data_IF_456739485815
#
_entry.id   IF_456739485815
#
_cell.length_a   1.000
_cell.length_b   1.000
_cell.length_c   1.000
_cell.angle_alpha   90.00
_cell.angle_beta   90.00
_cell.angle_gamma   90.00
#
_symmetry.space_group_name_H-M   'P 1'
#
loop_
_entity.id
_entity.type
_entity.pdbx_description
1 polymer ?
#
# COMPACT_ATOMS: atom_id res chain seq x y z
N UNK A 1 5.30 -20.66 10.64
CA UNK A 1 5.69 -19.88 11.48
C UNK A 1 6.53 -19.00 11.68
N UNK A 2 8.04 -19.39 10.45
CA UNK A 2 8.82 -18.61 10.45
C UNK A 2 9.00 -16.56 9.79
N UNK A 3 7.81 -17.09 8.51
CA UNK A 3 7.59 -15.86 8.15
C UNK A 3 6.49 -14.82 9.02
N UNK A 4 5.52 -15.20 10.08
CA UNK A 4 5.21 -14.53 10.67
C UNK A 4 5.42 -13.53 11.55
N UNK A 5 6.78 -14.60 12.15
CA UNK A 5 7.60 -13.80 13.14
C UNK A 5 8.81 -13.06 12.47
N UNK A 6 8.74 -12.76 11.35
CA UNK A 6 10.14 -12.33 10.53
C UNK A 6 9.30 -10.92 10.21
N UNK A 7 7.76 -10.99 9.96
CA UNK A 7 7.06 -9.46 9.52
C UNK A 7 6.92 -8.96 10.97
N UNK A 8 6.63 -9.79 11.59
CA UNK A 8 6.23 -8.70 12.97
C UNK A 8 7.40 -8.14 13.65
N UNK A 9 8.58 -8.73 13.56
CA UNK A 9 9.68 -8.16 14.39
C UNK A 9 10.00 -7.42 13.71
N UNK A 10 10.09 -7.03 11.93
CA UNK A 10 10.23 -6.09 11.24
C UNK A 10 9.26 -5.35 11.00
N UNK A 11 7.81 -5.34 11.07
CA UNK A 11 6.93 -4.06 11.47
C UNK A 11 7.41 -3.22 12.95
N UNK A 12 7.75 -4.00 14.23
CA UNK A 12 8.00 -3.53 15.72
C UNK A 12 9.43 -2.59 15.08
N UNK A 13 10.48 -3.07 14.74
CA UNK A 13 11.79 -2.11 14.52
C UNK A 13 11.47 -1.42 13.99
N UNK A 14 11.34 -1.35 12.51
CA UNK A 14 10.87 -0.15 11.64
C UNK A 14 9.96 0.83 12.21
N UNK A 15 8.77 0.89 12.91
CA UNK A 15 8.27 1.21 13.42
C UNK A 15 9.15 2.37 14.14
N UNK A 16 9.78 1.54 15.49
CA UNK A 16 10.58 2.42 16.34
C UNK A 16 11.75 3.11 15.94
N UNK A 17 12.26 2.14 14.69
CA UNK A 17 12.70 3.86 13.42
C UNK A 17 12.25 5.10 13.12
N UNK A 18 11.37 4.31 12.47
CA UNK A 18 10.41 5.52 11.77
C UNK A 18 10.09 6.81 13.08
N UNK A 19 9.94 6.55 13.85
CA UNK A 19 9.79 7.25 15.19
C UNK A 19 10.65 8.42 14.92
N UNK A 20 12.12 8.34 14.39
CA UNK A 20 13.29 9.39 14.59
C UNK A 20 13.65 9.54 16.01
N UNK A 21 14.33 10.70 15.95
CA UNK A 21 14.59 11.11 16.92
C UNK A 21 14.18 11.21 18.67
N UNK A 22 12.80 10.84 18.57
CA UNK A 22 11.96 10.33 19.72
C UNK A 22 12.32 9.08 20.27
N UNK A 23 13.34 8.54 19.61
CA UNK A 23 13.71 6.86 20.07
C UNK A 23 15.06 6.79 20.16
N UNK A 24 15.22 5.87 21.60
CA UNK A 24 16.53 5.84 21.36
C UNK A 24 17.40 4.96 20.47
N UNK A 25 16.41 3.39 20.07
CA UNK A 25 16.91 3.11 19.28
C UNK A 25 17.48 3.84 17.78
N UNK A 26 16.65 4.74 17.32
CA UNK A 26 17.15 5.58 15.89
C UNK A 26 18.46 6.42 16.66
N UNK A 27 18.28 6.74 17.60
CA UNK A 27 19.63 7.93 18.33
C UNK A 27 20.94 6.56 17.83
N UNK A 28 21.12 5.31 18.42
CA UNK A 28 21.96 4.75 18.22
C UNK A 28 22.00 4.56 17.13
N UNK A 29 21.22 4.04 16.29
CA UNK A 29 21.41 3.64 14.64
C UNK A 29 22.36 4.47 13.85
N UNK A 30 21.79 6.08 14.32
CA UNK A 30 22.35 7.50 14.01
C UNK A 30 23.99 7.57 14.17
N UNK A 31 24.27 7.25 15.44
CA UNK A 31 25.74 7.40 16.00
C UNK A 31 26.45 6.47 15.36
N UNK A 32 26.27 4.86 15.41
CA UNK A 32 26.59 3.68 15.24
C UNK A 32 27.43 3.69 13.45
N UNK A 33 25.89 4.01 12.72
CA UNK A 33 26.37 3.59 11.53
C UNK A 33 26.44 4.94 10.46
N UNK A 34 27.83 4.46 9.78
CA UNK A 34 28.28 6.06 8.90
C UNK A 34 27.14 6.05 7.35
N UNK A 35 26.44 7.51 6.99
CA UNK A 35 25.72 7.75 6.09
C UNK A 35 24.10 7.51 6.35
N UNK A 36 23.61 6.63 7.56
CA UNK A 36 22.25 7.09 7.89
C UNK A 36 22.31 8.24 8.55
N UNK A 37 22.77 9.62 8.56
CA UNK A 37 22.68 10.60 8.36
C UNK A 37 22.19 11.26 7.28
N UNK A 38 22.42 10.56 6.35
CA UNK A 38 22.08 11.24 4.89
C UNK A 38 20.67 10.65 4.25
N UNK A 39 19.51 10.02 5.36
CA UNK A 39 18.41 9.96 5.56
C UNK A 39 17.81 11.07 5.99
N UNK A 40 16.89 11.76 5.18
CA UNK A 40 16.61 13.62 5.21
C UNK A 40 15.18 12.62 5.63
N UNK A 41 14.63 11.97 5.59
CA UNK A 41 12.95 11.46 6.05
C UNK A 41 12.85 9.88 6.95
N UNK A 42 13.23 9.74 8.41
CA UNK A 42 12.84 8.49 8.81
C UNK A 42 12.05 8.31 8.45
N UNK A 43 10.94 9.14 8.52
CA UNK A 43 9.19 8.45 8.31
C UNK A 43 9.21 7.69 6.87
N UNK A 44 10.15 7.88 6.19
CA UNK A 44 9.70 7.46 5.07
C UNK A 44 9.83 5.74 4.85
N UNK A 45 10.87 5.64 5.78
CA UNK A 45 10.96 3.52 6.16
C UNK A 45 9.99 3.36 6.86
N UNK A 46 8.52 4.01 7.36
CA UNK A 46 7.28 3.36 8.10
C UNK A 46 6.13 3.08 6.65
N UNK A 47 6.85 3.13 5.08
CA UNK A 47 6.15 2.26 4.49
C UNK A 47 6.44 0.92 4.66
N UNK A 48 7.75 0.42 5.28
CA UNK A 48 8.43 -0.88 5.56
C UNK A 48 7.50 -1.61 6.35
N UNK A 49 7.00 -0.92 7.81
CA UNK A 49 6.56 -1.41 8.57
C UNK A 49 5.15 -1.57 8.10
N UNK A 50 4.50 -0.50 7.05
CA UNK A 50 2.83 -0.54 6.70
C UNK A 50 2.90 -1.81 5.65
N UNK A 51 3.99 -2.52 4.90
CA UNK A 51 4.00 -3.28 4.50
C UNK A 51 3.68 -4.47 5.44
N UNK A 52 4.52 -4.84 6.01
CA UNK A 52 4.90 -5.91 7.23
C UNK A 52 3.46 -6.07 7.79
N UNK A 53 2.63 -4.90 8.19
CA UNK A 53 1.34 -5.00 8.70
C UNK A 53 0.33 -5.97 7.84
N UNK A 54 0.80 -5.10 6.24
CA UNK A 54 -0.44 -5.90 5.50
C UNK A 54 0.15 -7.44 4.98
N UNK A 55 0.96 -7.16 4.75
CA UNK A 55 1.02 -9.22 4.68
C UNK A 55 1.05 -9.57 6.35
N UNK A 56 1.16 -9.43 7.06
CA UNK A 56 0.35 -10.02 8.71
C UNK A 56 -0.99 -9.81 8.18
N UNK A 57 -1.56 -9.02 8.06
CA UNK A 57 -3.16 -9.21 7.89
C UNK A 57 -3.27 -10.11 6.85
N UNK A 58 -2.94 -10.11 5.35
CA UNK A 58 -3.09 -11.50 4.34
C UNK A 58 -3.10 -12.13 5.19
N UNK A 59 -2.14 -12.85 5.77
CA UNK A 59 -1.56 -14.32 6.24
C UNK A 59 -2.94 -14.50 7.03
N UNK A 60 -3.16 -13.59 8.05
CA UNK A 60 -4.38 -13.62 9.18
C UNK A 60 -5.28 -13.88 8.36
N UNK A 61 -5.77 -13.03 7.20
CA UNK A 61 -7.13 -13.47 6.63
C UNK A 61 -7.36 -14.75 5.65
N UNK A 62 -6.11 -15.14 5.31
CA UNK A 62 -6.53 -16.30 4.51
C UNK A 62 -6.32 -17.69 5.50
N UNK A 63 -5.66 -17.51 6.85
CA UNK A 63 -5.88 -18.66 7.83
C UNK A 63 -7.66 -18.63 8.43
N UNK A 64 -8.15 -17.40 8.40
CA UNK A 64 -9.32 -17.07 9.02
C UNK A 64 -10.42 -17.28 8.20
N UNK A 65 -10.36 -17.10 6.63
CA UNK A 65 -11.41 -17.27 6.04
C UNK A 65 -11.41 -18.32 5.20
N UNK A 66 -10.01 -18.51 4.82
CA UNK A 66 -10.12 -19.52 3.59
C UNK A 66 -10.28 -20.95 4.42
N UNK A 67 -9.14 -21.23 5.57
CA UNK A 67 -8.75 -22.12 6.58
C UNK A 67 -9.96 -22.77 7.45
N UNK A 68 -10.37 -21.47 7.75
CA UNK A 68 -11.75 -22.18 8.62
C UNK A 68 -11.26 -22.03 10.37
N UNK A 69 -10.01 -22.01 10.42
CA UNK A 69 -9.07 -22.10 11.38
C UNK A 69 -9.15 -21.33 12.75
N UNK A 70 -10.63 -20.52 12.83
CA UNK A 70 -10.41 -19.44 13.63
C UNK A 70 -11.11 -19.55 14.89
N UNK A 71 -10.51 -19.72 15.98
CA UNK A 71 -11.07 -19.52 17.36
C UNK A 71 -11.84 -18.09 17.23
N UNK A 72 -13.00 -17.82 17.31
CA UNK A 72 -13.92 -16.81 17.70
C UNK A 72 -13.71 -15.48 18.63
N UNK A 73 -13.01 -16.14 19.67
CA UNK A 73 -12.32 -16.17 20.88
C UNK A 73 -11.14 -14.98 20.77
N UNK A 74 -10.51 -16.07 19.80
CA UNK A 74 -9.33 -14.95 19.69
C UNK A 74 -9.30 -14.41 18.93
N UNK A 75 -10.23 -14.03 18.00
CA UNK A 75 -10.24 -13.08 17.06
C UNK A 75 -10.99 -11.76 17.69
N UNK A 76 -12.04 -12.13 19.24
CA UNK A 76 -13.17 -11.19 19.90
C UNK A 76 -11.61 -10.82 20.90
N UNK A 77 -10.95 -10.90 21.09
CA UNK A 77 -9.72 -11.00 22.36
C UNK A 77 -8.84 -9.97 21.43
N UNK A 78 -8.16 -10.66 19.98
CA UNK A 78 -7.18 -9.52 19.48
C UNK A 78 -7.94 -7.98 18.63
N UNK A 79 -9.54 -8.10 18.40
CA UNK A 79 -9.68 -6.59 17.86
C UNK A 79 -10.46 -6.17 19.01
N UNK A 80 -10.43 -6.44 20.19
CA UNK A 80 -10.53 -5.94 22.14
C UNK A 80 -9.31 -4.89 21.79
N UNK A 81 -8.46 -5.74 22.09
CA UNK A 81 -7.00 -5.44 22.43
C UNK A 81 -6.57 -4.21 21.32
N UNK A 82 -7.06 -4.33 20.10
CA UNK A 82 -6.86 -3.18 19.17
C UNK A 82 -7.51 -1.90 19.37
N UNK A 83 -8.95 -2.09 19.68
CA UNK A 83 -9.86 -1.08 19.83
C UNK A 83 -9.60 0.08 21.45
N UNK A 84 -8.99 -1.12 22.01
CA UNK A 84 -8.32 -0.63 23.22
C UNK A 84 -7.10 0.30 23.16
N UNK A 85 -6.03 -0.49 22.69
CA UNK A 85 -5.08 0.39 22.13
C UNK A 85 -5.27 1.73 21.09
N UNK A 86 -6.45 1.86 20.16
CA UNK A 86 -6.51 3.21 19.77
C UNK A 86 -7.85 3.99 20.65
N UNK A 87 -8.11 3.48 21.88
CA UNK A 87 -8.69 4.18 22.96
C UNK A 87 -7.82 5.08 23.37
N UNK A 88 -6.86 4.48 24.09
CA UNK A 88 -6.09 4.44 24.80
C UNK A 88 -5.18 5.76 24.04
N UNK A 89 -4.48 5.87 22.93
CA UNK A 89 -3.88 6.93 21.83
C UNK A 89 -5.13 8.09 22.41
N UNK A 90 -6.41 8.20 22.41
CA UNK A 90 -7.02 9.23 22.48
C UNK A 90 -7.18 9.67 23.86
N UNK A 91 -6.89 9.06 24.94
CA UNK A 91 -6.90 9.49 25.65
C UNK A 91 -5.26 10.09 26.24
N UNK A 92 -4.66 9.30 26.18
CA UNK A 92 -3.02 9.79 25.70
C UNK A 92 -2.43 10.94 25.26
N UNK A 93 -3.58 11.23 23.75
CA UNK A 93 -3.88 12.66 23.24
C UNK A 93 -3.87 13.66 24.11
N UNK A 94 -5.24 13.40 24.76
CA UNK A 94 -5.66 14.96 25.41
C UNK A 94 -4.62 14.72 26.79
N UNK A 95 -4.51 13.99 27.45
CA UNK A 95 -3.08 14.36 28.34
C UNK A 95 -2.27 14.98 28.14
N UNK A 96 -1.64 14.73 27.03
CA UNK A 96 -0.29 15.30 26.72
C UNK A 96 -0.32 16.65 26.55
N UNK A 97 -1.39 16.66 25.77
CA UNK A 97 -2.09 18.37 25.75
C UNK A 97 -2.28 19.44 27.16
N UNK A 98 -2.84 18.54 28.13
CA UNK A 98 -2.91 19.25 29.42
C UNK A 98 -1.40 19.59 30.28
N UNK A 99 -0.39 19.10 30.15
CA UNK A 99 1.18 19.40 30.36
C UNK A 99 1.72 20.27 29.00
N UNK A 100 1.16 20.67 28.23
CA UNK A 100 1.75 21.36 27.50
C UNK A 100 1.63 23.40 27.58
N UNK A 101 2.71 23.99 27.53
CA UNK A 101 2.70 25.81 28.15
C UNK A 101 3.28 26.05 26.95
N UNK A 102 2.96 27.68 26.66
CA UNK A 102 3.44 28.39 25.71
C UNK A 102 3.07 28.04 24.06
N UNK A 103 3.68 28.36 22.97
CA UNK A 103 3.69 28.57 21.77
C UNK A 103 3.16 27.20 21.12
N UNK A 104 3.26 25.76 21.58
CA UNK A 104 3.40 24.28 21.34
C UNK A 104 2.09 23.95 21.57
N UNK A 105 1.46 24.42 22.34
CA UNK A 105 -0.42 24.54 23.17
C UNK A 105 -1.53 25.01 21.73
N UNK A 106 -0.81 25.87 21.30
CA UNK A 106 -1.66 26.44 20.41
C UNK A 106 -1.73 25.48 18.60
N UNK A 107 -0.42 25.18 18.70
CA UNK A 107 -0.01 24.38 17.60
C UNK A 107 -0.53 22.68 17.75
N UNK A 108 -0.42 22.22 19.14
CA UNK A 108 -0.91 21.18 19.77
C UNK A 108 -2.88 21.06 19.26
N UNK A 109 -3.60 22.48 19.80
CA UNK A 109 -4.94 22.54 19.58
C UNK A 109 -5.41 22.25 18.28
N UNK A 110 -4.92 23.35 17.54
CA UNK A 110 -5.23 23.15 15.99
C UNK A 110 -5.14 21.97 15.24
N UNK A 111 -4.26 20.25 15.73
CA UNK A 111 -4.07 18.77 15.39
C UNK A 111 -4.66 18.31 15.88
N UNK A 112 -5.18 18.60 17.25
CA UNK A 112 -6.15 17.43 18.11
C UNK A 112 -7.26 17.10 17.17
N UNK A 113 -8.13 18.29 16.56
CA UNK A 113 -10.01 17.72 15.90
C UNK A 113 -9.07 16.80 14.51
N UNK A 114 -8.28 16.68 14.34
CA UNK A 114 -7.67 15.76 13.18
C UNK A 114 -7.44 14.76 13.20
N UNK A 115 -6.43 14.67 14.33
CA UNK A 115 -5.71 13.61 15.29
C UNK A 115 -7.11 12.82 15.32
N UNK A 116 -8.02 13.12 16.63
CA UNK A 116 -8.96 12.25 17.39
C UNK A 116 -10.01 11.81 15.80
N UNK A 117 -10.37 12.58 14.57
CA UNK A 117 -11.06 12.65 13.45
C UNK A 117 -10.49 10.88 12.75
N UNK A 118 -9.29 11.08 12.99
CA UNK A 118 -7.99 10.20 12.27
C UNK A 118 -8.72 8.77 13.29
N UNK A 119 -8.07 8.67 14.25
CA UNK A 119 -8.54 7.66 15.26
C UNK A 119 -10.30 7.11 15.04
N UNK A 120 -11.31 8.08 15.29
CA UNK A 120 -12.50 7.89 14.86
C UNK A 120 -12.88 6.93 13.83
N UNK A 121 -12.40 7.44 12.45
CA UNK A 121 -12.39 6.68 11.73
C UNK A 121 -11.67 5.75 11.43
N UNK A 122 -10.73 5.27 11.60
CA UNK A 122 -9.70 4.05 12.24
C UNK A 122 -10.52 2.84 12.79
N UNK A 123 -11.17 3.12 13.95
CA UNK A 123 -12.45 2.61 14.77
C UNK A 123 -13.14 1.96 14.05
N UNK A 124 -14.07 3.35 13.14
CA UNK A 124 -15.29 2.76 12.39
C UNK A 124 -14.80 1.99 11.21
N UNK A 125 -13.55 2.10 10.38
CA UNK A 125 -13.19 1.22 9.53
C UNK A 125 -12.94 -0.32 9.97
N UNK A 126 -12.23 -0.60 10.91
CA UNK A 126 -12.00 -1.83 11.96
C UNK A 126 -13.16 -2.53 12.09
N UNK A 127 -14.51 -1.57 12.95
CA UNK A 127 -15.57 -2.26 13.21
C UNK A 127 -16.60 -2.62 12.01
N UNK A 128 -16.24 -1.99 11.25
CA UNK A 128 -17.11 -2.58 9.30
C UNK A 128 -16.08 -3.43 8.93
N UNK A 129 -14.91 -3.09 9.14
CA UNK A 129 -14.16 -5.05 8.43
C UNK A 129 -14.58 -6.28 9.56
N UNK A 130 -14.63 -5.93 10.47
CA UNK A 130 -15.20 -7.48 11.28
C UNK A 130 -16.70 -7.40 11.52
N UNK A 131 -17.83 -6.25 11.26
CA UNK A 131 -19.08 -7.17 10.89
C UNK A 131 -18.91 -7.47 9.40
N UNK A 132 -18.25 -7.37 8.24
CA UNK A 132 -17.93 -7.84 6.68
C UNK A 132 -17.19 -9.47 7.68
N UNK A 133 -16.48 -9.74 7.82
CA UNK A 133 -15.79 -10.96 8.26
C UNK A 133 -17.07 -11.90 8.79
N UNK A 134 -17.77 -11.23 10.31
CA UNK A 134 -19.04 -11.93 10.53
C UNK A 134 -19.74 -12.42 10.22
N UNK A 135 -20.13 -11.64 8.96
CA UNK A 135 -21.35 -11.72 8.12
C UNK A 135 -21.03 -12.75 6.68
N UNK A 136 -19.63 -13.18 6.46
CA UNK A 136 -18.60 -13.85 5.47
C UNK A 136 -18.74 -15.79 6.47
N UNK A 137 -18.43 -15.19 7.73
CA UNK A 137 -18.69 -16.41 8.98
C UNK A 137 -20.02 -17.25 8.79
N UNK A 138 -20.76 -15.98 8.60
CA UNK A 138 -22.53 -16.46 8.93
C UNK A 138 -22.34 -17.50 7.62
N UNK A 139 -21.75 -17.09 6.53
CA UNK A 139 -21.77 -17.81 4.95
C UNK A 139 -22.94 -17.17 4.32
N UNK A 140 -23.51 -16.16 4.67
CA UNK A 140 -24.28 -15.26 3.97
C UNK A 140 -23.81 -14.66 2.49
N UNK A 141 -23.04 -14.61 2.52
CA UNK A 141 -22.26 -13.61 1.50
C UNK A 141 -20.69 -14.98 1.14
N UNK A 142 -20.15 -15.24 -0.29
CA UNK A 142 -19.28 -15.60 -0.80
C UNK A 142 -17.78 -14.92 -0.08
N UNK A 143 -17.12 -15.29 -0.09
CA UNK A 143 -15.45 -14.87 -0.03
C UNK A 143 -15.15 -14.22 -1.07
N UNK A 144 -15.35 -14.46 -1.98
CA UNK A 144 -14.62 -12.98 -3.53
C UNK A 144 -15.28 -11.99 -3.31
N UNK A 145 -16.77 -11.71 -3.02
CA UNK A 145 -17.56 -10.84 -2.68
C UNK A 145 -16.51 -9.60 -1.74
N UNK A 146 -16.14 -10.55 -0.21
CA UNK A 146 -16.00 -10.25 0.99
C UNK A 146 -14.49 -9.76 0.76
N UNK A 147 -13.63 -10.02 -0.07
CA UNK A 147 -12.23 -9.92 -0.39
C UNK A 147 -12.54 -8.59 -1.53
N UNK A 148 -13.07 -8.61 -2.57
CA UNK A 148 -13.47 -7.23 -3.55
C UNK A 148 -13.84 -5.98 -2.69
N UNK A 149 -14.50 -6.20 -1.73
CA UNK A 149 -15.58 -5.27 -0.91
C UNK A 149 -14.37 -4.60 0.07
N UNK A 150 -13.31 -5.39 0.54
CA UNK A 150 -12.03 -5.03 1.43
C UNK A 150 -11.11 -4.06 0.17
N UNK A 151 -10.95 -5.01 -0.48
CA UNK A 151 -9.78 -3.85 -1.96
C UNK A 151 -10.84 -3.02 -1.73
N UNK A 152 -11.95 -2.33 -2.08
CA UNK A 152 -12.51 -0.92 -2.59
C UNK A 152 -12.38 -0.09 -1.36
N UNK A 153 -12.69 -0.62 -0.65
CA UNK A 153 -12.85 0.02 1.18
C UNK A 153 -11.41 0.63 1.45
N UNK A 154 -10.80 -0.73 0.94
CA UNK A 154 -8.88 -0.35 1.37
C UNK A 154 -8.56 1.27 0.62
N UNK A 155 -8.86 1.41 -1.00
CA UNK A 155 -8.75 2.39 -2.11
C UNK A 155 -9.22 3.71 -1.09
N UNK A 156 -10.37 3.34 -1.47
CA UNK A 156 -11.74 4.71 -0.70
C UNK A 156 -10.90 5.49 0.09
N UNK A 157 -10.46 4.46 1.21
CA UNK A 157 -9.75 5.12 2.33
C UNK A 157 -8.61 5.73 2.04
N UNK A 158 -7.79 5.17 1.04
CA UNK A 158 -6.47 5.82 0.79
C UNK A 158 -6.45 7.27 0.28
N UNK A 159 -7.58 7.02 -1.18
CA UNK A 159 -8.03 7.93 -1.63
C UNK A 159 -8.21 9.71 -0.97
N UNK A 160 -9.26 9.43 -0.06
CA UNK A 160 -9.59 10.45 0.68
C UNK A 160 -8.04 11.15 1.49
N UNK A 161 -7.15 10.30 1.86
CA UNK A 161 -5.89 10.95 2.57
C UNK A 161 -4.81 11.38 1.46
N UNK A 162 -5.26 11.11 0.31
CA UNK A 162 -3.79 11.14 -0.94
C UNK A 162 -4.41 12.88 -1.70
N UNK A 163 -5.67 12.53 -1.98
CA UNK A 163 -6.57 13.96 -2.35
C UNK A 163 -5.89 15.19 -1.51
N UNK A 164 -5.49 15.01 0.06
CA UNK A 164 -4.98 16.10 0.88
C UNK A 164 -3.38 16.66 0.23
N UNK A 165 -2.87 15.54 -0.09
CA UNK A 165 -1.76 15.76 -0.55
C UNK A 165 -1.51 16.18 -1.76
N UNK A 166 -2.36 16.23 -2.85
CA UNK A 166 -2.44 16.92 -4.14
C UNK A 166 -2.09 18.15 -4.15
N UNK A 167 -1.25 18.87 -4.86
CA UNK A 167 -1.15 20.24 -5.24
C UNK A 167 -2.22 20.95 -5.59
N UNK A 168 -2.69 21.79 -5.34
CA UNK A 168 -3.75 23.08 -5.93
C UNK A 168 -2.98 23.87 -6.73
N UNK A 169 -2.70 22.91 -7.76
CA UNK A 169 -1.88 23.47 -8.88
C UNK A 169 -2.33 24.08 -10.27
N UNK A 170 -2.13 24.46 -11.68
CA UNK A 170 -2.83 24.29 -12.81
C UNK A 170 -2.22 22.64 -12.92
N UNK A 171 -3.57 22.20 -14.06
CA UNK A 171 -3.85 21.39 -14.25
C UNK A 171 -2.33 20.40 -14.87
N UNK A 172 -2.23 19.39 -15.07
CA UNK A 172 -0.78 18.83 -15.96
C UNK A 172 -0.85 19.40 -17.51
N UNK A 173 -1.47 19.53 -18.32
CA UNK A 173 -1.32 20.48 -19.13
C UNK A 173 -0.90 21.59 -19.30
N UNK A 174 -0.64 22.65 -18.16
CA UNK A 174 -0.17 24.17 -17.75
C UNK A 174 0.92 23.75 -16.61
N UNK A 175 1.02 22.56 -15.70
CA UNK A 175 2.47 22.53 -15.07
C UNK A 175 3.25 22.00 -16.11
N UNK A 176 3.02 20.97 -16.64
CA UNK A 176 3.75 20.33 -17.48
C UNK A 176 3.84 20.70 -19.13
N UNK A 177 3.78 21.77 -19.23
CA UNK A 177 3.60 22.28 -20.62
C UNK A 177 4.37 22.63 -21.45
N UNK A 178 4.84 22.36 -22.27
CA UNK A 178 6.44 22.04 -22.90
C UNK A 178 6.86 23.61 -23.11
N UNK A 179 7.99 23.62 -22.28
CA UNK A 179 8.89 25.03 -22.12
C UNK A 179 9.97 25.36 -23.05
N UNK A 180 9.93 26.58 -23.61
CA UNK A 180 10.68 26.68 -24.98
C UNK A 180 12.11 26.03 -25.09
N UNK A 181 12.87 25.09 -24.21
CA UNK A 181 13.66 23.70 -24.08
C UNK A 181 13.24 22.67 -24.69
N UNK A 182 12.03 22.47 -24.21
CA UNK A 182 11.39 21.27 -24.42
C UNK A 182 10.63 21.07 -25.75
N UNK A 183 10.45 22.46 -26.58
CA UNK A 183 9.75 22.82 -27.80
C UNK A 183 10.75 22.34 -28.94
N UNK A 184 12.24 22.85 -28.48
CA UNK A 184 13.14 22.68 -29.07
C UNK A 184 13.50 21.33 -29.47
N UNK A 185 13.33 20.24 -28.55
CA UNK A 185 14.08 19.25 -28.50
C UNK A 185 12.70 17.92 -29.65
N UNK A 186 11.53 18.44 -29.85
CA UNK A 186 10.31 18.44 -30.42
C UNK A 186 10.40 18.79 -31.63
N UNK A 187 11.18 18.53 -32.54
CA UNK A 187 10.70 19.29 -34.16
C UNK A 187 9.52 17.48 -34.63
N UNK A 188 8.08 18.24 -33.93
CA UNK A 188 7.00 17.13 -34.65
C UNK A 188 7.50 15.86 -34.79
N UNK A 189 7.33 15.34 -33.35
CA UNK A 189 7.53 13.66 -33.37
C UNK A 189 6.27 12.86 -34.19
N UNK A 190 6.59 12.35 -35.41
CA UNK A 190 5.83 11.42 -35.70
C UNK A 190 5.93 10.22 -35.33
N UNK A 191 5.81 10.01 -34.23
CA UNK A 191 5.82 8.56 -33.20
C UNK A 191 5.11 7.67 -33.41
N UNK A 192 3.71 7.80 -34.54
CA UNK A 192 2.64 6.48 -34.83
C UNK A 192 3.53 5.72 -35.50
N UNK A 193 4.34 6.53 -36.31
CA UNK A 193 4.82 5.29 -37.56
C UNK A 193 5.46 4.43 -37.53
N UNK A 194 6.55 4.58 -36.23
CA UNK A 194 7.49 3.85 -36.67
C UNK A 194 6.96 2.22 -35.37
N UNK A 195 6.04 2.63 -34.44
CA UNK A 195 5.65 1.38 -33.55
C UNK A 195 4.85 0.70 -34.99
N UNK A 196 3.80 1.08 -35.62
CA UNK A 196 3.26 0.43 -36.51
C UNK A 196 4.30 -0.64 -37.67
N UNK A 197 4.89 -0.28 -37.90
CA UNK A 197 5.82 -1.08 -38.80
C UNK A 197 7.00 -2.10 -38.05
N UNK A 198 6.73 -2.26 -36.96
CA UNK A 198 7.28 -2.84 -35.88
C UNK A 198 6.56 -4.45 -35.68
N UNK A 199 5.62 -4.14 -35.07
CA UNK A 199 3.88 -4.95 -34.77
C UNK A 199 3.75 -5.90 -36.41
N UNK A 200 3.92 -5.24 -37.96
CA UNK A 200 3.39 -5.75 -39.45
C UNK A 200 4.40 -6.59 -39.37
N UNK A 201 5.81 -5.96 -39.03
CA UNK A 201 6.86 -7.09 -39.64
C UNK A 201 6.62 -8.07 -38.29
N UNK A 202 6.41 -8.36 -37.51
CA UNK A 202 6.62 -9.35 -36.16
C UNK A 202 5.09 -10.63 -37.04
N UNK A 203 4.31 -9.66 -37.12
CA UNK A 203 3.15 -10.72 -37.56
C UNK A 203 3.10 -11.51 -38.64
N UNK A 204 4.16 -10.47 -40.26
CA UNK A 204 3.91 -11.16 -41.15
C UNK A 204 5.75 -11.89 -40.83
N UNK A 205 6.63 -12.42 -39.97
CA UNK A 205 7.70 -13.16 -39.76
C UNK A 205 6.62 -14.77 -38.93
N UNK A 206 5.68 -14.26 -37.74
CA UNK A 206 5.08 -15.18 -37.46
C UNK A 206 4.48 -15.92 -38.55
N UNK A 207 3.52 -15.48 -39.25
CA UNK A 207 2.65 -16.23 -40.39
C UNK A 207 3.64 -17.21 -41.48
N UNK A 208 5.24 -16.65 -41.72
CA UNK A 208 5.70 -16.65 -42.64
C UNK A 208 6.61 -18.46 -41.97
N UNK A 209 6.20 -18.53 -40.64
CA UNK A 209 7.19 -19.71 -39.79
C UNK A 209 6.60 -20.65 -39.79
N UNK A 210 5.26 -20.43 -39.67
CA UNK A 210 4.31 -21.51 -39.48
C UNK A 210 3.61 -21.94 -40.78
N UNK A 211 3.66 -21.83 -41.87
CA UNK A 211 3.33 -21.69 -43.07
C UNK A 211 4.87 -22.89 -43.55
N UNK A 212 6.24 -22.81 -43.09
CA UNK A 212 7.14 -23.35 -43.39
C UNK A 212 7.34 -24.56 -42.63
N UNK A 213 6.42 -24.39 -41.44
CA UNK A 213 6.15 -26.09 -40.56
C UNK A 213 5.47 -26.77 -41.09
N UNK A 214 4.23 -26.11 -41.69
CA UNK A 214 3.37 -26.97 -42.56
C UNK A 214 3.77 -27.74 -43.31
N UNK A 215 4.46 -27.21 -44.01
CA UNK A 215 5.03 -27.72 -45.56
C UNK A 215 6.14 -28.52 -45.33
N UNK A 216 7.11 -28.85 -44.47
CA UNK A 216 8.03 -29.73 -43.75
C UNK A 216 7.33 -30.50 -43.56
N UNK A 217 6.39 -30.84 -42.34
CA UNK A 217 4.77 -31.54 -41.90
C UNK A 217 4.64 -32.30 -43.36
N UNK A 218 4.14 -32.18 -44.02
CA UNK A 218 3.33 -32.75 -45.11
C UNK A 218 3.93 -33.38 -45.82
N UNK A 219 5.54 -33.04 -46.29
CA UNK A 219 6.99 -33.30 -47.06
C UNK A 219 7.00 -35.26 -46.10
N UNK A 220 7.99 -34.82 -44.88
CA UNK A 220 8.02 -35.82 -43.75
C UNK A 220 6.86 -36.75 -43.89
N UNK A 221 5.40 -36.67 -43.93
CA UNK A 221 4.39 -37.63 -43.92
C UNK A 221 4.59 -38.74 -45.19
N UNK A 222 4.65 -37.84 -46.30
CA UNK A 222 4.73 -38.63 -47.83
C UNK A 222 6.35 -39.17 -48.07
N UNK A 223 7.10 -39.20 -46.96
CA UNK A 223 8.71 -40.19 -47.16
C UNK A 223 8.77 -41.26 -46.35
N UNK A 224 7.50 -41.73 -45.58
CA UNK A 224 7.58 -42.82 -45.01
C UNK A 224 6.51 -43.52 -45.32
N UNK A 225 6.57 -44.26 -46.42
CA UNK A 225 5.83 -45.55 -47.25
C UNK A 225 6.83 -46.17 -47.54
#
# INVERSE_FOLDING_TARGET
>A
MFHVKFYLISAIVVTLIAWGGATPLFKILYYLIPGFKLTRAPSLIFYLASFSIIVLGAIGFEHTIINKELDKKALIKASGVVFALFFLLIIIGAAVGSGQAGAKINLYQKNLPEFTRGIVFAIILIGLVLVMINWAMKRRVGYSYLTLAIIILSLVSQLSVMVKFLPSGPGPKKYYAEDEAVSFQNPGISTVQTFFFCIIIFRVQAVISRIRFSVIRSLSARVRV
#
